data_IF_548606048365
#
_entry.id   IF_548606048365
#
_cell.length_a   1.000
_cell.length_b   1.000
_cell.length_c   1.000
_cell.angle_alpha   90.00
_cell.angle_beta   90.00
_cell.angle_gamma   90.00
#
_symmetry.space_group_name_H-M   'P 1'
#
loop_
_entity.id
_entity.type
_entity.pdbx_description
1 polymer ?
#
# COMPACT_ATOMS: atom_id res chain seq x y z
N UNK A 1 -45.80 38.70 15.91
CA UNK A 1 -44.82 38.41 16.26
C UNK A 1 -44.41 37.09 16.61
N UNK A 2 -45.44 35.84 16.62
CA UNK A 2 -45.54 34.51 16.58
C UNK A 2 -45.36 34.22 15.07
N UNK A 3 -46.02 34.95 14.17
CA UNK A 3 -45.80 34.31 12.68
C UNK A 3 -44.50 34.53 12.05
N UNK A 4 -43.72 35.40 12.57
CA UNK A 4 -41.81 35.97 12.28
C UNK A 4 -41.21 35.13 13.13
N UNK A 5 -41.58 34.23 14.22
CA UNK A 5 -40.88 33.31 15.03
C UNK A 5 -41.00 31.96 14.26
N UNK A 6 -42.12 31.23 13.96
CA UNK A 6 -42.72 30.14 13.30
C UNK A 6 -41.95 30.38 11.54
N UNK A 7 -41.91 31.29 10.76
CA UNK A 7 -40.84 31.15 9.67
C UNK A 7 -39.24 30.90 9.89
N UNK A 8 -38.56 31.84 10.90
CA UNK A 8 -37.16 31.39 11.28
C UNK A 8 -37.46 30.23 11.94
N UNK A 9 -38.01 29.46 12.75
CA UNK A 9 -38.17 28.51 13.35
C UNK A 9 -37.80 27.29 11.94
N UNK A 10 -39.23 27.42 10.80
CA UNK A 10 -39.64 26.76 9.75
C UNK A 10 -38.32 26.60 9.06
N UNK A 11 -37.31 27.92 8.77
CA UNK A 11 -36.08 28.06 7.86
C UNK A 11 -34.94 27.37 8.69
N UNK A 12 -34.89 27.28 9.89
CA UNK A 12 -34.05 26.65 10.46
C UNK A 12 -34.01 25.12 10.20
N UNK A 13 -35.61 24.35 10.49
CA UNK A 13 -35.38 23.05 10.52
C UNK A 13 -35.32 22.73 9.00
N UNK A 14 -35.34 23.28 7.91
CA UNK A 14 -35.39 22.74 6.90
C UNK A 14 -33.89 23.20 6.14
N UNK A 15 -33.25 24.07 6.51
CA UNK A 15 -31.76 23.85 6.87
C UNK A 15 -31.03 22.26 7.50
N UNK A 16 -31.31 22.49 8.69
CA UNK A 16 -31.27 21.47 9.12
C UNK A 16 -31.23 19.76 8.39
N UNK A 17 -32.52 20.24 7.82
CA UNK A 17 -33.01 18.78 7.06
C UNK A 17 -32.54 18.91 5.81
N UNK A 18 -32.06 19.55 4.99
CA UNK A 18 -31.51 19.67 3.90
C UNK A 18 -29.81 19.09 4.17
N UNK A 19 -29.41 20.08 5.23
CA UNK A 19 -27.51 19.11 5.72
C UNK A 19 -27.34 18.07 6.04
N UNK A 20 -28.79 17.01 6.51
CA UNK A 20 -28.86 15.71 6.83
C UNK A 20 -28.88 14.85 5.34
N UNK A 21 -29.99 15.40 4.63
CA UNK A 21 -30.22 15.10 3.42
C UNK A 21 -28.73 14.95 2.15
N UNK A 22 -28.22 15.84 2.53
CA UNK A 22 -26.69 15.97 1.67
C UNK A 22 -25.56 15.11 2.51
N UNK A 23 -25.70 15.19 3.80
CA UNK A 23 -24.57 13.78 4.51
C UNK A 23 -24.86 12.70 4.38
N UNK A 24 -26.40 12.59 3.95
CA UNK A 24 -26.96 11.04 3.83
C UNK A 24 -26.47 10.09 2.32
N UNK A 25 -26.68 11.37 1.39
CA UNK A 25 -26.39 11.00 0.05
C UNK A 25 -25.28 11.03 -0.22
N UNK A 26 -24.17 12.19 0.59
CA UNK A 26 -22.65 11.74 0.41
C UNK A 26 -22.13 10.43 1.23
N UNK A 27 -22.79 9.81 2.55
CA UNK A 27 -21.94 8.59 2.40
C UNK A 27 -22.58 7.17 1.83
N UNK A 28 -24.20 7.45 1.56
CA UNK A 28 -24.34 6.64 0.38
C UNK A 28 -23.42 6.49 -1.30
N UNK A 29 -22.60 7.13 -1.27
CA UNK A 29 -22.00 7.68 -2.51
C UNK A 29 -20.68 7.28 -2.28
N UNK A 30 -19.98 7.52 -0.73
CA UNK A 30 -18.58 6.70 -0.41
C UNK A 30 -18.95 5.33 -0.29
N UNK A 31 -19.83 4.96 0.26
CA UNK A 31 -20.28 3.41 0.37
C UNK A 31 -20.04 2.96 -1.11
N UNK A 32 -20.66 3.37 -2.05
CA UNK A 32 -20.84 2.83 -3.44
C UNK A 32 -19.40 3.16 -4.17
N UNK A 33 -18.92 4.19 -3.89
CA UNK A 33 -17.19 4.58 -4.87
C UNK A 33 -16.27 3.60 -4.22
N UNK A 34 -16.26 3.08 -3.33
CA UNK A 34 -15.45 2.13 -2.53
C UNK A 34 -14.44 0.63 -3.41
N UNK A 35 -13.23 0.99 -4.08
CA UNK A 35 -12.94 0.01 -4.52
C UNK A 35 -11.74 -0.75 -3.63
N UNK A 36 -11.79 -2.43 -3.87
CA UNK A 36 -11.02 -3.38 -3.22
C UNK A 36 -11.88 -3.91 -2.25
N UNK A 37 -13.02 -3.84 -2.30
CA UNK A 37 -13.78 -4.61 -1.40
C UNK A 37 -14.36 -5.90 -1.40
N UNK A 38 -13.83 -6.24 -2.38
CA UNK A 38 -15.07 -7.07 -3.41
C UNK A 38 -14.93 -8.47 -2.22
N UNK A 39 -14.54 -8.83 -1.45
CA UNK A 39 -14.36 -9.94 -0.57
C UNK A 39 -14.44 -9.31 1.02
N UNK A 40 -15.12 -7.85 1.21
CA UNK A 40 -15.43 -7.54 2.46
C UNK A 40 -17.07 -8.10 2.62
N UNK A 41 -17.50 -8.78 3.91
CA UNK A 41 -18.98 -8.86 4.02
C UNK A 41 -19.60 -7.79 4.51
N UNK A 42 -20.91 -7.75 3.35
CA UNK A 42 -21.79 -7.08 3.29
C UNK A 42 -22.39 -5.85 4.36
N UNK A 43 -21.94 -6.32 5.70
CA UNK A 43 -22.04 -5.16 6.44
C UNK A 43 -20.56 -4.38 6.74
N UNK A 44 -19.60 -4.25 6.17
CA UNK A 44 -18.62 -3.31 6.20
C UNK A 44 -18.95 -2.40 5.77
N UNK A 45 -19.10 -1.27 6.49
CA UNK A 45 -19.40 0.40 5.82
C UNK A 45 -18.22 0.93 5.61
N UNK A 46 -18.41 2.24 4.84
CA UNK A 46 -17.43 3.09 4.90
C UNK A 46 -16.85 3.59 6.45
N UNK A 47 -15.26 3.28 6.67
CA UNK A 47 -15.19 4.00 7.83
C UNK A 47 -15.03 5.42 8.32
N UNK A 48 -16.48 5.80 8.92
CA UNK A 48 -16.40 7.05 9.23
C UNK A 48 -16.40 7.07 10.89
N UNK A 49 -15.08 8.13 10.94
CA UNK A 49 -14.58 8.35 12.37
C UNK A 49 -15.29 9.26 13.45
N UNK A 50 -16.09 10.38 12.88
CA UNK A 50 -16.41 11.16 13.23
C UNK A 50 -17.29 12.01 12.71
N UNK A 51 -18.71 12.50 13.05
CA UNK A 51 -19.55 13.76 12.30
C UNK A 51 -19.42 14.93 12.66
N UNK A 52 -18.86 16.16 12.28
CA UNK A 52 -19.25 17.18 13.13
C UNK A 52 -19.58 18.55 12.30
N UNK A 53 -20.94 19.34 13.05
CA UNK A 53 -21.46 20.09 12.40
C UNK A 53 -20.09 21.23 12.46
N UNK A 54 -20.25 22.05 11.70
CA UNK A 54 -19.23 23.52 11.98
C UNK A 54 -20.52 24.51 11.59
N UNK A 55 -20.39 25.46 12.89
CA UNK A 55 -20.68 26.59 12.22
C UNK A 55 -20.16 28.13 11.12
N UNK A 56 -20.88 29.17 10.68
CA UNK A 56 -20.42 30.13 10.09
C UNK A 56 -19.53 30.96 11.09
N UNK A 57 -19.91 31.34 12.61
CA UNK A 57 -19.28 31.93 13.82
C UNK A 57 -17.48 31.26 14.23
N UNK A 58 -17.67 29.80 13.66
CA UNK A 58 -16.34 29.02 13.94
C UNK A 58 -14.98 29.24 12.92
N UNK A 59 -15.45 30.12 11.84
CA UNK A 59 -14.71 29.97 10.35
C UNK A 59 -14.29 31.39 10.10
N UNK A 60 -13.52 31.75 9.27
CA UNK A 60 -13.23 32.84 8.61
C UNK A 60 -13.45 32.53 7.17
N UNK A 61 -14.79 33.41 6.69
CA UNK A 61 -14.64 33.87 5.31
C UNK A 61 -14.07 34.41 4.35
N UNK A 62 -13.05 33.34 3.39
CA UNK A 62 -12.28 34.10 2.67
C UNK A 62 -12.55 33.40 1.16
N UNK A 63 -12.21 34.84 0.42
CA UNK A 63 -12.61 34.69 -0.94
C UNK A 63 -11.54 34.26 -1.99
N UNK A 64 -12.17 33.85 -3.12
CA UNK A 64 -11.16 32.96 -3.95
C UNK A 64 -9.96 33.54 -4.05
N UNK A 65 -10.51 34.91 -4.98
CA UNK A 65 -9.16 35.72 -4.80
C UNK A 65 -7.41 35.69 -3.96
N UNK A 66 -8.55 36.09 -2.99
CA UNK A 66 -7.52 35.95 -1.53
C UNK A 66 -6.84 34.85 -1.02
N UNK A 67 -8.04 33.28 -1.09
CA UNK A 67 -7.12 32.19 -0.67
C UNK A 67 -6.01 32.08 -1.74
N UNK A 68 -5.97 32.21 -2.93
CA UNK A 68 -5.21 31.97 -3.64
C UNK A 68 -3.96 32.86 -4.00
N UNK A 69 -3.62 34.03 -3.76
CA UNK A 69 -2.98 35.11 -3.23
C UNK A 69 -2.45 34.56 -2.18
N UNK A 70 -3.06 34.38 -1.02
CA UNK A 70 -2.28 34.38 0.09
C UNK A 70 -1.66 32.52 -0.19
N UNK A 71 -1.49 31.85 -0.82
CA UNK A 71 -1.12 30.58 -1.41
C UNK A 71 -0.77 29.64 -0.23
N UNK A 72 -1.88 29.57 0.69
CA UNK A 72 -1.76 28.82 2.38
C UNK A 72 -1.66 27.49 1.49
N UNK A 73 -2.29 26.96 0.83
CA UNK A 73 -2.07 25.34 0.32
C UNK A 73 -2.19 25.92 -1.28
N UNK A 74 -0.88 24.81 -2.01
CA UNK A 74 -0.23 24.64 -3.07
C UNK A 74 -1.47 23.62 -4.13
N UNK A 75 -2.16 24.27 -4.79
CA UNK A 75 -3.12 23.47 -5.54
C UNK A 75 -2.45 22.09 -6.25
N UNK A 76 -1.13 21.97 -6.67
CA UNK A 76 -0.89 21.09 -7.08
C UNK A 76 -0.23 19.75 -6.75
N UNK A 77 -0.63 19.87 -5.10
CA UNK A 77 0.43 19.07 -4.65
C UNK A 77 -0.32 17.86 -4.36
N UNK A 78 -1.89 17.30 -4.09
CA UNK A 78 -2.33 16.20 -4.28
C UNK A 78 -2.18 15.38 -4.78
N UNK A 79 -0.51 14.55 -4.92
CA UNK A 79 -0.34 13.34 -5.37
C UNK A 79 -0.37 12.13 -4.56
N UNK A 80 -1.89 11.42 -4.84
CA UNK A 80 -2.65 10.69 -4.44
C UNK A 80 -2.16 10.34 -3.15
N UNK A 81 -2.90 10.26 -2.18
CA UNK A 81 -2.38 9.51 -0.70
C UNK A 81 -1.79 8.53 -1.03
N UNK A 82 -0.46 8.18 0.18
CA UNK A 82 0.24 6.95 0.29
C UNK A 82 -0.94 5.52 0.39
N UNK A 83 -1.84 6.17 1.56
CA UNK A 83 -2.94 4.67 1.97
C UNK A 83 -3.70 4.82 0.98
N UNK A 84 -4.52 5.58 -0.58
CA UNK A 84 -5.02 5.42 -1.02
C UNK A 84 -4.45 4.32 -2.11
N UNK A 85 -3.31 4.77 -2.17
CA UNK A 85 -2.43 3.81 -3.18
C UNK A 85 -2.01 2.49 -2.80
N UNK A 86 -1.94 2.57 -1.13
CA UNK A 86 -1.98 1.21 -0.78
C UNK A 86 -3.05 0.15 -0.51
N UNK A 87 -4.36 1.02 -0.50
CA UNK A 87 -5.72 0.38 -0.36
C UNK A 87 -6.13 0.23 -1.91
N UNK A 88 -5.86 0.75 -2.86
CA UNK A 88 -5.79 0.27 -4.15
C UNK A 88 -5.04 -0.73 -4.79
N UNK A 89 -3.98 -0.85 -3.98
CA UNK A 89 -2.99 -2.19 -4.88
C UNK A 89 -1.93 -1.76 -5.52
N UNK A 90 -1.89 -0.07 -6.17
CA UNK A 90 -1.20 0.28 -6.90
C UNK A 90 0.35 1.02 -6.11
N UNK A 91 0.70 0.80 -5.20
CA UNK A 91 1.09 1.01 -4.08
C UNK A 91 2.95 0.18 -4.95
N UNK A 92 4.32 1.14 -4.63
CA UNK A 92 5.39 1.04 -5.30
C UNK A 92 6.38 0.60 -3.76
N UNK A 93 7.14 -0.26 -4.06
CA UNK A 93 8.50 -0.13 -3.10
C UNK A 93 8.54 1.33 -1.97
N UNK A 94 8.95 2.41 -3.10
CA UNK A 94 9.47 3.39 -2.83
C UNK A 94 7.45 4.34 -1.32
N UNK A 95 6.93 3.69 -1.90
CA UNK A 95 5.17 4.03 -0.80
C UNK A 95 5.43 3.48 0.45
N UNK A 96 5.67 2.17 0.09
CA UNK A 96 5.95 1.18 1.50
C UNK A 96 7.21 1.50 2.27
N UNK A 97 7.86 2.02 1.77
CA UNK A 97 9.29 2.75 2.65
C UNK A 97 9.05 3.57 3.03
N UNK A 98 8.61 4.77 2.69
CA UNK A 98 8.01 5.86 3.21
C UNK A 98 7.17 5.99 4.31
N UNK A 99 5.73 5.10 4.02
CA UNK A 99 4.73 4.47 4.96
C UNK A 99 5.58 4.30 6.14
N UNK A 100 6.34 3.07 6.43
CA UNK A 100 7.56 2.46 7.38
C UNK A 100 8.99 3.48 7.94
N UNK A 101 8.71 4.61 7.11
CA UNK A 101 9.88 5.33 7.58
C UNK A 101 9.02 6.72 8.50
N UNK A 102 7.30 6.52 8.19
CA UNK A 102 6.76 7.83 8.46
C UNK A 102 5.95 7.30 9.74
N UNK A 103 5.77 5.86 9.90
CA UNK A 103 5.17 5.24 11.32
C UNK A 103 6.85 5.16 12.10
N UNK A 104 8.06 5.06 11.92
CA UNK A 104 9.31 4.79 12.72
C UNK A 104 8.92 6.37 13.25
N UNK A 105 9.60 7.50 12.51
CA UNK A 105 9.32 8.67 13.08
C UNK A 105 8.23 9.01 14.06
N UNK A 106 7.07 8.45 13.67
CA UNK A 106 6.11 8.84 14.40
C UNK A 106 6.20 8.17 15.69
N UNK A 107 6.38 7.01 15.86
CA UNK A 107 7.08 6.32 17.17
C UNK A 107 8.10 7.44 18.05
N UNK A 108 9.18 8.05 17.31
CA UNK A 108 10.61 7.87 17.38
C UNK A 108 9.79 9.78 18.45
N UNK A 109 8.91 10.57 17.74
CA UNK A 109 7.97 11.58 18.09
C UNK A 109 7.15 11.48 19.15
N UNK A 110 6.70 10.36 19.02
CA UNK A 110 6.07 9.91 20.80
C UNK A 110 6.63 9.93 21.60
N UNK A 111 7.79 8.80 21.77
CA UNK A 111 8.63 8.53 22.97
C UNK A 111 9.84 10.13 23.17
N UNK A 112 9.57 11.31 22.10
CA UNK A 112 10.40 12.17 22.36
C UNK A 112 9.60 13.15 23.31
N UNK A 113 7.63 13.00 22.93
CA UNK A 113 7.01 14.00 23.70
C UNK A 113 6.90 13.21 24.98
N UNK A 114 6.72 12.17 25.26
CA UNK A 114 6.68 11.42 26.65
C UNK A 114 8.36 11.95 27.68
N UNK A 115 9.21 12.52 26.96
CA UNK A 115 10.57 12.48 27.33
C UNK A 115 10.59 13.75 27.98
N UNK A 116 9.83 14.64 27.23
CA UNK A 116 9.75 16.23 27.88
C UNK A 116 8.95 16.66 28.48
N UNK A 117 8.11 15.86 28.57
CA UNK A 117 6.93 15.81 30.10
C UNK A 117 6.21 17.17 29.85
N UNK A 118 5.94 17.93 29.08
CA UNK A 118 5.26 18.84 29.32
C UNK A 118 3.77 18.80 28.34
N UNK A 119 2.54 18.93 29.21
CA UNK A 119 1.09 18.20 28.47
C UNK A 119 1.05 19.19 27.73
N UNK A 120 0.92 19.16 26.32
CA UNK A 120 0.53 19.82 25.43
C UNK A 120 -0.77 19.50 25.48
N UNK A 121 -1.66 20.07 26.28
CA UNK A 121 -3.44 20.23 26.28
C UNK A 121 -3.91 19.67 24.57
N UNK A 122 -3.50 20.24 23.50
CA UNK A 122 -4.22 19.90 22.51
C UNK A 122 -3.81 18.28 21.64
N UNK A 123 -2.64 17.65 21.91
CA UNK A 123 -1.94 16.44 22.12
C UNK A 123 -1.90 15.21 22.86
N UNK A 124 -2.87 15.60 24.19
CA UNK A 124 -3.28 15.69 25.42
C UNK A 124 -3.93 13.69 24.84
N UNK A 125 -5.03 13.94 24.05
CA UNK A 125 -5.68 12.65 23.48
C UNK A 125 -5.44 12.29 22.54
N UNK A 126 -4.32 12.79 21.76
CA UNK A 126 -3.78 11.44 20.64
C UNK A 126 -2.33 11.36 21.12
N UNK A 127 -1.84 11.00 22.19
CA UNK A 127 -0.87 10.65 22.59
C UNK A 127 -0.80 9.18 22.61
N UNK A 128 -1.88 8.27 23.26
CA UNK A 128 -1.76 6.76 22.88
C UNK A 128 -1.50 6.61 21.60
N UNK A 129 -1.80 6.98 20.62
CA UNK A 129 -1.63 6.83 18.94
C UNK A 129 -0.17 6.57 19.03
N UNK A 130 0.77 7.28 19.28
CA UNK A 130 2.02 7.25 19.16
C UNK A 130 2.83 6.29 19.90
N UNK A 131 1.73 5.34 20.96
CA UNK A 131 2.51 4.02 21.69
C UNK A 131 2.76 2.89 20.97
N UNK A 132 2.53 2.09 21.68
CA UNK A 132 2.61 0.65 21.47
C UNK A 132 2.22 -0.42 20.19
N UNK A 133 1.24 0.50 19.50
CA UNK A 133 0.40 0.15 18.51
C UNK A 133 1.17 0.61 17.39
N UNK A 134 1.85 1.52 17.42
CA UNK A 134 2.77 1.88 16.23
C UNK A 134 4.06 1.77 16.22
N UNK A 135 4.87 1.09 17.09
CA UNK A 135 5.92 0.33 17.09
C UNK A 135 5.59 -1.53 16.66
N UNK A 136 4.42 -1.60 17.50
CA UNK A 136 4.50 -3.18 16.81
C UNK A 136 4.21 -3.19 15.25
N UNK A 137 3.12 -1.73 14.85
CA UNK A 137 3.23 -2.04 13.00
C UNK A 137 4.34 -1.84 12.50
N UNK A 138 5.43 -0.92 12.89
CA UNK A 138 6.66 -0.35 12.67
C UNK A 138 7.51 -2.07 12.45
N UNK A 139 7.40 -3.10 13.42
CA UNK A 139 8.16 -4.05 13.59
C UNK A 139 7.53 -5.20 12.95
N UNK A 140 6.12 -5.13 12.64
CA UNK A 140 5.13 -6.07 11.40
C UNK A 140 5.89 -5.80 10.16
N UNK A 141 5.87 -4.37 9.76
CA UNK A 141 6.34 -4.18 8.32
C UNK A 141 7.55 -4.55 7.98
N UNK A 142 8.67 -3.99 9.24
CA UNK A 142 9.97 -4.52 9.51
C UNK A 142 10.25 -6.13 9.15
N UNK A 143 9.40 -6.90 9.89
CA UNK A 143 9.39 -8.13 9.56
C UNK A 143 8.91 -8.99 8.27
N UNK A 144 7.76 -8.30 7.90
CA UNK A 144 6.92 -8.32 6.75
C UNK A 144 8.02 -8.42 5.45
N UNK A 145 8.26 -7.20 5.16
CA UNK A 145 9.31 -6.65 4.14
C UNK A 145 10.94 -6.57 3.91
N UNK A 146 11.35 -7.30 2.63
CA UNK A 146 12.47 -6.93 2.37
C UNK A 146 13.09 -6.04 1.45
N UNK A 147 13.15 -5.05 2.30
CA UNK A 147 13.21 -3.61 1.35
C UNK A 147 14.45 -3.92 0.52
N UNK A 148 15.79 -4.08 0.82
CA UNK A 148 16.54 -4.55 -0.20
C UNK A 148 16.35 -5.43 -1.16
N UNK A 149 15.70 -6.63 -1.20
CA UNK A 149 15.89 -7.20 -2.31
C UNK A 149 14.33 -6.90 -3.45
N UNK A 150 13.91 -6.03 -2.48
CA UNK A 150 12.10 -5.15 -3.02
C UNK A 150 12.89 -4.01 -4.33
N UNK A 151 13.91 -3.59 -3.42
CA UNK A 151 15.03 -2.53 -4.80
C UNK A 151 15.47 -2.87 -5.63
N UNK A 152 15.73 -4.57 -5.48
CA UNK A 152 16.44 -5.39 -6.89
C UNK A 152 15.66 -5.78 -7.61
N UNK A 153 14.80 -6.59 -7.21
CA UNK A 153 14.01 -7.17 -7.98
C UNK A 153 12.72 -5.84 -8.42
N UNK A 154 12.82 -4.59 -8.44
CA UNK A 154 11.73 -3.31 -8.47
C UNK A 154 10.29 -4.35 -8.38
N UNK A 155 10.29 -5.22 -7.32
CA UNK A 155 8.82 -5.61 -7.04
C UNK A 155 8.56 -5.57 -5.26
N UNK A 156 7.75 -5.61 -4.61
CA UNK A 156 7.58 -5.80 -3.28
C UNK A 156 7.82 -7.09 -3.05
N UNK A 157 8.98 -7.38 -2.08
CA UNK A 157 9.41 -8.78 -2.07
C UNK A 157 9.34 -9.25 -0.36
N UNK A 158 8.61 -10.32 0.05
CA UNK A 158 8.76 -10.53 1.51
C UNK A 158 10.26 -11.17 1.80
N UNK A 159 10.44 -11.01 3.40
CA UNK A 159 11.11 -11.62 3.76
C UNK A 159 11.03 -13.63 4.22
N UNK A 160 12.02 -14.21 3.98
CA UNK A 160 12.24 -15.14 4.08
C UNK A 160 11.68 -16.10 5.07
N UNK A 161 11.07 -15.65 6.23
CA UNK A 161 10.27 -16.25 7.08
C UNK A 161 8.99 -15.70 7.49
N UNK A 162 8.20 -15.37 6.52
CA UNK A 162 6.74 -15.02 6.26
C UNK A 162 5.93 -15.89 5.54
N UNK A 163 6.36 -16.70 4.70
CA UNK A 163 5.72 -17.68 3.36
C UNK A 163 6.40 -18.80 2.84
N UNK A 164 6.92 -19.68 4.31
CA UNK A 164 7.46 -21.23 3.81
C UNK A 164 7.13 -21.75 2.25
N UNK A 165 6.45 -21.14 2.01
CA UNK A 165 6.19 -22.20 0.59
C UNK A 165 6.48 -21.06 -0.55
N UNK A 166 6.68 -19.52 -0.29
CA UNK A 166 7.43 -18.60 -0.83
C UNK A 166 8.59 -19.41 -1.41
N UNK A 167 9.19 -19.04 0.15
CA UNK A 167 10.30 -19.47 0.07
C UNK A 167 10.88 -20.76 -0.65
N UNK A 168 10.20 -21.40 -0.54
CA UNK A 168 10.34 -22.84 -1.32
C UNK A 168 10.73 -22.85 -2.55
N UNK A 169 9.63 -22.02 -2.88
CA UNK A 169 9.35 -21.36 -4.74
C UNK A 169 11.06 -20.74 -4.67
N UNK A 170 11.22 -19.88 -4.66
CA UNK A 170 12.33 -18.91 -4.55
C UNK A 170 13.46 -19.56 -4.38
N UNK A 171 13.65 -20.26 -3.60
CA UNK A 171 14.93 -21.39 -3.22
C UNK A 171 14.90 -22.36 -4.09
N UNK A 172 13.75 -22.98 -5.16
CA UNK A 172 13.55 -23.34 -6.31
C UNK A 172 14.34 -23.02 -7.50
N UNK A 173 13.99 -21.73 -7.16
CA UNK A 173 14.39 -20.50 -8.99
C UNK A 173 15.96 -20.51 -8.33
N UNK A 174 16.24 -20.12 -7.41
CA UNK A 174 17.55 -19.93 -7.10
C UNK A 174 18.80 -21.17 -7.42
N UNK A 175 18.44 -21.90 -7.07
CA UNK A 175 18.81 -23.37 -7.30
C UNK A 175 18.52 -24.05 -8.65
N UNK A 176 18.02 -23.47 -9.79
CA UNK A 176 17.44 -23.48 -11.45
C UNK A 176 18.56 -23.57 -12.35
N UNK A 177 19.59 -22.36 -11.56
CA UNK A 177 20.71 -22.38 -12.75
C UNK A 177 22.13 -23.66 -12.46
N UNK A 178 21.84 -24.09 -11.08
CA UNK A 178 22.68 -25.24 -10.58
C UNK A 178 22.28 -26.86 -11.67
N UNK A 179 20.83 -26.94 -10.86
CA UNK A 179 19.99 -27.85 -11.77
C UNK A 179 20.22 -27.93 -13.08
N UNK A 180 19.77 -26.31 -13.93
CA UNK A 180 20.41 -26.96 -15.49
C UNK A 180 21.81 -27.40 -15.78
N UNK A 181 22.99 -26.70 -15.01
CA UNK A 181 24.04 -27.12 -15.38
C UNK A 181 24.52 -28.33 -15.02
N UNK A 182 24.04 -28.80 -13.77
CA UNK A 182 24.05 -30.54 -13.48
C UNK A 182 23.24 -31.23 -14.89
N UNK A 183 22.24 -31.08 -15.58
CA UNK A 183 21.64 -31.53 -16.36
C UNK A 183 22.07 -31.68 -17.87
N UNK A 184 23.01 -30.02 -17.94
CA UNK A 184 23.77 -30.16 -19.01
C UNK A 184 24.90 -31.27 -19.38
N UNK A 185 25.34 -31.10 -17.71
CA UNK A 185 26.59 -32.01 -18.10
C UNK A 185 26.58 -33.69 -18.13
N UNK A 186 25.10 -33.58 -17.34
CA UNK A 186 24.87 -35.11 -17.43
C UNK A 186 24.73 -35.76 -19.16
N UNK A 187 23.54 -34.52 -19.74
CA UNK A 187 23.58 -35.06 -20.77
C UNK A 187 24.65 -34.93 -21.89
N UNK A 188 25.54 -33.90 -21.84
CA UNK A 188 27.10 -33.70 -22.50
C UNK A 188 27.55 -35.00 -22.31
N UNK A 189 27.25 -35.75 -20.98
CA UNK A 189 28.11 -37.18 -21.08
C UNK A 189 27.39 -38.15 -21.73
N UNK A 190 26.32 -38.27 -21.73
CA UNK A 190 25.09 -38.95 -22.10
C UNK A 190 25.31 -38.92 -23.76
N UNK A 191 25.57 -38.18 -24.42
CA UNK A 191 25.67 -37.21 -25.85
C UNK A 191 27.08 -37.54 -26.40
N UNK A 192 28.35 -37.47 -25.46
CA UNK A 192 29.62 -37.41 -25.74
C UNK A 192 29.59 -36.43 -26.73
N UNK A 193 29.19 -35.52 -26.49
CA UNK A 193 29.56 -33.93 -27.02
C UNK A 193 30.44 -32.97 -26.45
N UNK A 194 31.21 -32.49 -26.73
CA UNK A 194 32.53 -31.28 -26.84
C UNK A 194 31.88 -30.54 -25.82
N UNK A 195 30.64 -29.78 -26.21
CA UNK A 195 30.00 -28.79 -25.23
C UNK A 195 27.92 -28.71 -25.98
N UNK A 196 27.83 -29.24 -23.92
CA UNK A 196 26.62 -28.77 -23.91
C UNK A 196 26.10 -27.65 -23.20
N UNK A 197 25.04 -26.84 -23.66
CA UNK A 197 23.85 -26.29 -22.77
C UNK A 197 22.51 -26.45 -22.90
N UNK A 198 22.16 -26.38 -21.34
CA UNK A 198 20.56 -26.14 -21.14
C UNK A 198 19.91 -24.66 -21.33
N UNK A 199 19.18 -24.51 -22.40
CA UNK A 199 18.52 -23.05 -22.31
C UNK A 199 16.89 -22.81 -21.99
N UNK A 200 16.54 -21.93 -21.35
CA UNK A 200 15.15 -21.70 -21.38
C UNK A 200 14.46 -20.70 -21.94
N UNK A 201 13.89 -21.40 -22.96
CA UNK A 201 12.82 -19.97 -23.71
C UNK A 201 11.95 -20.21 -23.43
N UNK A 202 10.46 -18.98 -23.19
CA UNK A 202 9.25 -19.01 -22.99
C UNK A 202 8.52 -19.19 -24.29
N UNK A 203 7.02 -20.08 -24.23
CA UNK A 203 6.70 -21.07 -24.66
C UNK A 203 7.58 -22.32 -25.63
N UNK A 204 8.05 -22.28 -25.32
CA UNK A 204 8.96 -23.94 -26.07
C UNK A 204 9.17 -24.93 -24.13
N UNK A 205 9.82 -24.29 -23.28
CA UNK A 205 10.40 -25.20 -22.80
C UNK A 205 12.16 -25.02 -22.53
N UNK A 206 12.49 -25.82 -21.92
CA UNK A 206 13.79 -25.86 -21.44
C UNK A 206 14.13 -26.76 -22.70
N UNK A 207 15.22 -26.40 -23.28
CA UNK A 207 16.32 -26.88 -24.89
C UNK A 207 17.51 -27.65 -24.29
N UNK A 208 17.73 -28.41 -24.56
CA UNK A 208 19.11 -28.47 -24.99
C UNK A 208 19.59 -28.52 -25.79
N UNK A 209 21.36 -27.51 -26.06
CA UNK A 209 21.73 -27.13 -27.60
C UNK A 209 23.00 -27.97 -27.65
N UNK A 210 22.73 -28.58 -28.77
CA UNK A 210 23.75 -29.30 -28.73
C UNK A 210 24.82 -28.13 -30.21
N UNK A 211 26.30 -28.95 -30.26
CA UNK A 211 27.61 -28.04 -31.18
C UNK A 211 26.66 -28.50 -32.32
N UNK A 212 27.44 -27.90 -33.53
CA UNK A 212 26.78 -28.27 -34.88
C UNK A 212 27.61 -29.44 -35.20
N UNK A 213 28.64 -29.75 -34.58
CA UNK A 213 29.65 -30.93 -35.35
C UNK A 213 29.05 -32.01 -34.79
N UNK A 214 27.88 -32.26 -33.72
CA UNK A 214 27.17 -33.54 -33.31
C UNK A 214 26.76 -34.02 -34.20
N UNK A 215 27.02 -35.26 -34.38
CA UNK A 215 25.76 -36.24 -36.08
C UNK A 215 25.27 -37.01 -35.43
N UNK A 216 24.08 -36.71 -35.54
CA UNK A 216 22.21 -37.40 -34.95
C UNK A 216 22.69 -38.91 -34.83
N UNK A 217 22.92 -39.08 -36.25
CA UNK A 217 23.23 -40.69 -36.81
C UNK A 217 23.57 -41.93 -35.69
N UNK A 218 24.23 -41.39 -34.55
CA UNK A 218 24.92 -42.39 -34.20
C UNK A 218 24.12 -42.90 -32.20
N UNK A 219 23.28 -42.36 -32.30
CA UNK A 219 22.49 -42.74 -30.63
C UNK A 219 21.56 -44.14 -31.41
N UNK A 220 21.38 -45.07 -31.00
CA UNK A 220 20.30 -45.82 -30.75
C UNK A 220 19.25 -45.62 -30.06
N UNK A 221 18.22 -45.80 -29.79
CA UNK A 221 17.24 -45.42 -29.06
C UNK A 221 17.16 -46.18 -27.52
#
# INVERSE_FOLDING_TARGET
>A
MDELMNENEFQSQLKALLEVRALGALLMYLDSARVGVEYETANVRTPVTTIKTILIGEMVEVDKSTYGALNIFSADEYKGHILERLRSGTAKVVHWENLHKTISNSVIIGRYLESVGSPLTLLQNDMHCYGEPLAELCAVLSAMIDFEESYAENRLVMNTSVDPELDRVKSIYRQLPSILTGVAQDEASRFQAATCSVAYVPMIGYLVVLPHDFHPEEFPE
#
